data_IF_872057632641
#
_entry.id   IF_872057632641
#
_cell.length_a   1.000
_cell.length_b   1.000
_cell.length_c   1.000
_cell.angle_alpha   90.00
_cell.angle_beta   90.00
_cell.angle_gamma   90.00
#
_symmetry.space_group_name_H-M   'P 1'
#
loop_
_entity.id
_entity.type
_entity.pdbx_description
1 polymer ?
#
# COMPACT_ATOMS: atom_id res chain seq x y z
N UNK A 1 -14.51 6.00 12.35
CA UNK A 1 -13.34 5.38 12.48
C UNK A 1 -11.91 5.93 11.75
N UNK A 2 -10.76 5.19 12.18
CA UNK A 2 -9.86 5.65 11.47
C UNK A 2 -9.88 5.44 9.92
N UNK A 3 -9.32 6.38 9.04
CA UNK A 3 -9.08 6.07 7.50
C UNK A 3 -8.20 7.26 6.83
N UNK A 4 -8.30 6.68 5.80
CA UNK A 4 -7.48 7.73 5.02
C UNK A 4 -8.20 8.16 3.96
N UNK A 5 -7.88 9.65 3.63
CA UNK A 5 -9.20 10.89 2.65
C UNK A 5 -7.83 10.95 1.47
N UNK A 6 -8.92 10.83 0.58
CA UNK A 6 -7.61 11.79 -0.52
C UNK A 6 -9.15 12.61 -1.10
N UNK A 7 -8.83 13.68 -1.69
CA UNK A 7 -10.22 14.35 -2.47
C UNK A 7 -8.91 15.21 -3.58
N UNK A 8 -9.54 15.16 -4.79
CA UNK A 8 -9.15 15.38 -6.54
C UNK A 8 -10.04 16.54 -6.78
N UNK A 9 -9.58 17.54 -6.55
CA UNK A 9 -10.43 18.74 -6.92
C UNK A 9 -10.13 18.92 -8.65
N UNK A 10 -10.58 18.13 -9.32
CA UNK A 10 -10.38 17.92 -10.66
C UNK A 10 -11.78 17.93 -11.38
N UNK A 11 -12.02 17.92 -12.46
CA UNK A 11 -13.16 18.26 -13.68
C UNK A 11 -13.73 16.66 -13.70
N UNK A 12 -14.67 15.35 -13.23
CA UNK A 12 -15.71 15.92 -12.13
C UNK A 12 -14.58 15.61 -10.58
N UNK A 13 -14.95 16.43 -9.66
CA UNK A 13 -13.87 16.03 -8.30
C UNK A 13 -14.41 15.12 -7.86
N UNK A 14 -13.74 13.97 -7.07
CA UNK A 14 -13.56 13.02 -7.09
C UNK A 14 -12.97 12.68 -5.32
N UNK A 15 -13.44 12.15 -4.53
CA UNK A 15 -13.30 11.96 -3.36
C UNK A 15 -13.20 10.48 -3.08
N UNK A 16 -12.36 10.01 -2.31
CA UNK A 16 -11.83 8.20 -2.11
C UNK A 16 -11.65 8.30 -0.34
N UNK A 17 -12.09 7.76 0.19
CA UNK A 17 -11.77 7.00 1.50
C UNK A 17 -11.36 5.76 1.90
N UNK A 18 -10.61 5.45 2.36
CA UNK A 18 -9.88 4.18 2.80
C UNK A 18 -9.82 3.98 3.91
N UNK A 19 -10.35 2.15 4.46
CA UNK A 19 -10.33 2.05 6.04
C UNK A 19 -9.46 0.64 5.85
N UNK A 20 -9.42 0.16 6.85
CA UNK A 20 -8.79 -1.48 7.45
C UNK A 20 -7.12 -1.39 7.26
N UNK A 21 -6.36 -0.28 6.41
CA UNK A 21 -4.73 -0.15 6.31
C UNK A 21 -4.43 0.93 7.98
N UNK A 22 -5.11 1.03 8.98
CA UNK A 22 -4.90 1.55 10.03
C UNK A 22 -4.55 0.90 10.88
N UNK A 23 -3.28 1.37 11.81
CA UNK A 23 -3.37 0.39 13.25
C UNK A 23 -4.60 0.53 13.69
N UNK A 24 -5.02 -0.62 14.77
CA UNK A 24 -6.39 -0.68 15.42
C UNK A 24 -5.81 -0.25 16.73
N UNK A 25 -6.22 0.93 17.39
CA UNK A 25 -6.40 1.97 18.73
C UNK A 25 -5.16 1.34 19.34
N UNK A 26 -5.20 1.55 20.72
CA UNK A 26 -4.25 1.07 21.60
C UNK A 26 -3.92 -0.71 21.32
N UNK A 27 -2.98 -0.89 20.15
CA UNK A 27 -2.27 -2.05 20.58
C UNK A 27 -1.05 -2.06 20.80
N UNK A 28 -0.77 -3.57 21.85
CA UNK A 28 0.54 -3.66 22.67
C UNK A 28 1.86 -4.11 21.68
N UNK A 29 2.50 -4.30 22.23
CA UNK A 29 4.00 -4.64 21.95
C UNK A 29 4.00 -6.11 21.26
N UNK A 30 3.43 -7.06 21.95
CA UNK A 30 3.10 -8.36 21.59
C UNK A 30 2.10 -8.53 20.43
N UNK A 31 1.28 -7.60 20.24
CA UNK A 31 0.48 -7.88 19.29
C UNK A 31 0.24 -7.22 17.81
N UNK A 32 1.29 -6.20 18.13
CA UNK A 32 2.11 -5.14 17.00
C UNK A 32 2.87 -6.13 16.13
N UNK A 33 4.20 -6.56 16.88
CA UNK A 33 4.62 -7.53 16.48
C UNK A 33 4.36 -9.15 15.55
N UNK A 34 3.06 -9.34 15.56
CA UNK A 34 2.29 -10.64 15.44
C UNK A 34 1.49 -9.56 14.12
N UNK A 35 0.96 -8.57 14.18
CA UNK A 35 0.26 -8.10 12.60
C UNK A 35 -0.51 -7.30 12.82
N UNK A 36 0.52 -5.74 12.40
CA UNK A 36 -0.21 -4.87 12.45
C UNK A 36 -0.23 -4.26 10.83
N UNK A 37 -2.07 -3.79 10.60
CA UNK A 37 -2.33 -3.55 9.03
C UNK A 37 -1.49 -2.60 8.00
N UNK A 38 -1.08 -1.94 8.49
CA UNK A 38 -0.16 -0.50 8.40
C UNK A 38 0.91 -1.01 7.55
N UNK A 39 1.43 -2.03 8.79
CA UNK A 39 3.17 -2.65 7.81
C UNK A 39 2.75 -3.77 7.39
N UNK A 40 1.60 -4.76 7.08
CA UNK A 40 1.47 -5.56 6.32
C UNK A 40 1.21 -4.84 5.36
N UNK A 41 0.01 -4.05 5.03
CA UNK A 41 0.00 -3.71 3.81
C UNK A 41 1.48 -2.84 2.60
N UNK A 42 2.34 -2.12 3.97
CA UNK A 42 3.59 -1.60 3.40
C UNK A 42 4.32 -2.48 2.70
N UNK A 43 4.43 -3.98 3.92
CA UNK A 43 5.50 -5.09 3.16
C UNK A 43 4.79 -5.80 1.88
N UNK A 44 3.37 -5.81 1.61
CA UNK A 44 2.96 -6.53 0.21
C UNK A 44 2.98 -5.78 -0.47
N UNK A 45 3.26 -4.54 -0.46
CA UNK A 45 3.46 -3.49 -1.54
C UNK A 45 5.09 -3.87 -2.14
N UNK A 46 5.56 -3.76 -0.91
CA UNK A 46 7.35 -4.20 -1.39
C UNK A 46 7.17 -5.72 -2.10
N UNK A 47 6.81 -6.71 -1.43
CA UNK A 47 7.20 -7.52 -2.13
C UNK A 47 6.09 -7.93 -3.40
N UNK A 48 5.16 -7.17 -3.84
CA UNK A 48 4.14 -6.92 -4.92
C UNK A 48 5.23 -6.25 -5.73
N UNK A 49 6.22 -5.13 -6.03
CA UNK A 49 6.67 -4.48 -6.66
C UNK A 49 7.95 -5.26 -7.22
N UNK A 50 8.51 -6.38 -6.52
CA UNK A 50 9.83 -7.26 -7.05
C UNK A 50 9.69 -7.77 -8.27
N UNK A 51 8.91 -8.35 -9.10
CA UNK A 51 9.03 -8.39 -10.38
C UNK A 51 8.98 -6.91 -11.48
N UNK A 52 8.74 -6.09 -10.99
CA UNK A 52 8.38 -5.08 -11.65
C UNK A 52 9.52 -4.17 -11.74
N UNK A 53 10.39 -3.95 -10.49
CA UNK A 53 11.55 -3.34 -9.86
C UNK A 53 12.51 -4.29 -10.58
N UNK A 54 12.48 -5.67 -11.25
CA UNK A 54 13.63 -6.71 -11.51
C UNK A 54 13.65 -6.78 -12.88
N UNK A 55 12.28 -5.91 -13.23
CA UNK A 55 12.12 -5.74 -15.00
C UNK A 55 12.44 -4.19 -15.78
N UNK A 56 12.58 -3.69 -14.55
CA UNK A 56 12.84 -1.84 -14.82
C UNK A 56 14.74 -2.07 -15.41
N UNK A 57 14.03 -1.00 -15.91
CA UNK A 57 15.69 -0.20 -16.34
C UNK A 57 16.86 0.30 -15.16
N UNK A 58 18.09 0.08 -15.30
CA UNK A 58 18.96 0.39 -14.30
C UNK A 58 18.83 1.76 -14.27
N UNK A 59 18.96 2.04 -12.68
CA UNK A 59 18.37 3.59 -12.08
C UNK A 59 18.23 3.72 -11.04
N UNK A 60 18.09 4.77 -10.39
CA UNK A 60 17.27 5.09 -9.10
C UNK A 60 15.17 5.06 -10.20
N UNK A 61 14.49 4.71 -9.97
CA UNK A 61 12.96 4.63 -10.66
C UNK A 61 12.25 4.92 -9.80
N UNK A 62 11.17 5.75 -9.65
CA UNK A 62 10.23 5.77 -8.29
C UNK A 62 9.04 5.56 -9.13
N UNK A 63 8.04 5.29 -8.42
CA UNK A 63 6.43 4.56 -8.50
C UNK A 63 5.90 5.50 -9.51
N UNK A 64 6.40 6.54 -10.51
CA UNK A 64 5.77 6.94 -11.79
C UNK A 64 6.14 6.32 -12.91
N UNK A 65 7.26 5.87 -12.78
CA UNK A 65 8.60 5.19 -13.50
C UNK A 65 7.94 3.64 -13.96
N UNK A 66 7.10 3.31 -12.81
CA UNK A 66 6.71 1.86 -12.68
C UNK A 66 5.17 1.93 -13.27
N UNK A 67 5.21 0.12 -13.96
CA UNK A 67 3.86 0.29 -14.08
C UNK A 67 3.03 -0.15 -12.73
N UNK A 68 1.61 0.28 -13.01
CA UNK A 68 0.40 0.33 -11.93
C UNK A 68 0.86 -0.74 -11.05
N UNK A 69 1.42 -1.45 -9.72
CA UNK A 69 1.59 -2.34 -9.03
C UNK A 69 0.40 -3.09 -8.67
N UNK A 70 -0.11 -3.99 -9.25
CA UNK A 70 -1.13 -4.85 -8.99
C UNK A 70 -1.06 -5.87 -8.02
N UNK A 71 -1.74 -6.00 -6.46
CA UNK A 71 -1.94 -7.12 -5.87
C UNK A 71 -1.93 -8.50 -6.42
N UNK A 72 -0.62 -9.42 -6.29
CA UNK A 72 -1.07 -10.52 -6.93
C UNK A 72 -1.29 -11.70 -5.09
N UNK A 73 -2.40 -12.22 -5.26
CA UNK A 73 -2.68 -13.12 -4.68
C UNK A 73 -2.06 -14.51 -4.95
N UNK A 74 -1.59 -15.05 -3.90
CA UNK A 74 -1.12 -16.39 -3.47
C UNK A 74 -1.55 -17.71 -4.67
N UNK A 75 -1.32 -17.65 -5.60
CA UNK A 75 -2.23 -19.26 -6.58
C UNK A 75 -1.68 -19.87 -5.52
N UNK A 76 -2.59 -20.91 -5.20
CA UNK A 76 -3.12 -22.29 -4.63
C UNK A 76 -2.23 -23.60 -4.93
#
# INVERSE_FOLDING_TARGET
GERYELEILGDPPLTVQMHGIHPVGEINIEELQKRNPGMVATANHCVSAIPYVCAADAGIQSYLDLPLMAGRAKQS
#
